data_IF_419789241304
#
_entry.id   IF_419789241304
#
_cell.length_a   1.000
_cell.length_b   1.000
_cell.length_c   1.000
_cell.angle_alpha   90.00
_cell.angle_beta   90.00
_cell.angle_gamma   90.00
#
_symmetry.space_group_name_H-M   'P 1'
#
loop_
_entity.id
_entity.type
_entity.pdbx_description
1 polymer ?
#
# COMPACT_ATOMS: atom_id res chain seq x y z
N UNK A 1 -12.66 0.89 -7.58
CA UNK A 1 -12.90 -0.05 -8.82
C UNK A 1 -11.83 -0.72 -9.19
N UNK A 2 -11.95 -1.86 -9.79
CA UNK A 2 -11.42 -2.51 -10.16
C UNK A 2 -9.95 -2.42 -10.94
N UNK A 3 -10.50 -1.53 -12.20
CA UNK A 3 -9.49 -1.38 -13.22
C UNK A 3 -8.23 0.08 -13.04
N UNK A 4 -8.61 0.47 -11.78
CA UNK A 4 -8.23 1.47 -11.17
C UNK A 4 -6.83 1.03 -9.89
N UNK A 5 -7.63 -0.34 -9.28
CA UNK A 5 -6.57 -1.31 -8.69
C UNK A 5 -5.26 -2.24 -9.94
N UNK A 6 -5.88 -2.12 -10.79
CA UNK A 6 -4.92 -3.12 -11.65
C UNK A 6 -4.16 -2.10 -12.31
N UNK A 7 -4.24 -0.85 -12.47
CA UNK A 7 -3.70 0.10 -13.34
C UNK A 7 -1.99 0.84 -12.35
N UNK A 8 -3.16 0.73 -10.65
CA UNK A 8 -1.82 0.81 -9.77
C UNK A 8 -1.08 -0.11 -9.53
N UNK A 9 -1.76 -1.41 -9.60
CA UNK A 9 -0.87 -2.51 -9.25
C UNK A 9 0.57 -2.32 -10.65
N UNK A 10 -0.04 -2.43 -12.04
CA UNK A 10 0.77 -1.86 -13.00
C UNK A 10 2.24 -1.17 -12.97
N UNK A 11 1.50 -0.29 -12.16
CA UNK A 11 2.24 1.22 -12.09
C UNK A 11 3.33 0.79 -11.22
N UNK A 12 2.87 0.18 -9.91
CA UNK A 12 4.04 0.15 -8.99
C UNK A 12 4.89 -1.17 -9.35
N UNK A 13 4.45 -2.51 -10.02
CA UNK A 13 5.22 -3.22 -10.85
C UNK A 13 6.30 -2.86 -11.48
N UNK A 14 6.08 -1.67 -12.19
CA UNK A 14 7.06 -0.83 -13.11
C UNK A 14 7.88 -0.19 -12.22
N UNK A 15 7.92 0.27 -11.43
CA UNK A 15 8.24 1.06 -10.41
C UNK A 15 9.84 0.07 -9.27
N UNK A 16 9.07 -0.94 -9.52
CA UNK A 16 9.69 -1.59 -8.40
C UNK A 16 10.69 -2.88 -8.73
N UNK A 17 10.76 -2.86 -10.53
CA UNK A 17 10.93 -4.25 -11.20
C UNK A 17 10.58 -5.40 -10.55
N UNK A 18 9.25 -5.52 -10.22
CA UNK A 18 8.61 -7.03 -9.77
C UNK A 18 8.39 -7.36 -10.87
N UNK A 19 8.50 -9.02 -10.73
CA UNK A 19 7.90 -9.64 -11.62
C UNK A 19 6.77 -9.40 -12.15
N UNK A 20 6.32 -9.76 -14.12
CA UNK A 20 5.37 -9.54 -14.82
C UNK A 20 4.03 -10.03 -13.86
N UNK A 21 4.06 -11.36 -13.51
CA UNK A 21 3.28 -12.05 -12.96
C UNK A 21 2.80 -12.10 -11.69
N UNK A 22 3.67 -11.13 -10.78
CA UNK A 22 3.43 -11.60 -9.83
C UNK A 22 1.89 -10.68 -9.56
N UNK A 23 1.07 -10.94 -8.54
CA UNK A 23 -0.15 -10.92 -8.52
C UNK A 23 -0.49 -9.81 -7.47
N UNK A 24 -1.50 -9.50 -7.79
CA UNK A 24 -2.18 -8.14 -6.90
C UNK A 24 -2.38 -8.82 -5.24
N UNK A 25 -1.88 -8.19 -4.20
CA UNK A 25 -1.89 -8.72 -3.11
C UNK A 25 -3.40 -9.26 -2.39
N UNK A 26 -3.50 -9.91 -1.87
CA UNK A 26 -5.24 -10.04 -1.46
C UNK A 26 -5.61 -8.80 -0.74
N UNK A 27 -6.86 -8.31 -1.07
CA UNK A 27 -7.52 -7.30 0.06
C UNK A 27 -8.71 -7.49 0.41
N UNK A 28 -8.91 -7.70 1.50
CA UNK A 28 -9.56 -8.22 2.22
C UNK A 28 -10.42 -6.73 3.34
N UNK A 29 -12.25 -6.97 2.96
CA UNK A 29 -12.79 -6.09 4.38
C UNK A 29 -12.69 -6.32 5.33
N UNK A 30 -12.45 -5.98 6.67
CA UNK A 30 -12.14 -6.62 8.23
C UNK A 30 -13.17 -5.36 9.46
N UNK A 31 -14.30 -6.06 9.99
CA UNK A 31 -14.55 -5.16 10.75
C UNK A 31 -13.87 -5.24 11.60
N UNK A 32 -12.93 -6.46 12.19
CA UNK A 32 -12.59 -6.44 13.42
C UNK A 32 -10.87 -5.25 13.30
N UNK A 33 -10.82 -4.55 12.21
CA UNK A 33 -9.82 -4.12 12.84
C UNK A 33 -10.01 -2.85 13.53
N UNK A 34 -8.87 -2.48 14.44
CA UNK A 34 -8.89 -0.95 15.36
C UNK A 34 -9.86 0.49 14.55
N UNK A 35 -10.52 0.65 15.16
CA UNK A 35 -11.18 1.78 15.00
C UNK A 35 -10.37 3.07 14.25
N UNK A 36 -9.32 3.22 14.77
CA UNK A 36 -8.20 4.36 14.20
C UNK A 36 -7.31 3.24 13.26
N UNK A 37 -7.78 2.32 12.53
CA UNK A 37 -6.79 2.16 11.61
C UNK A 37 -7.66 1.72 10.04
N UNK A 38 -7.05 2.08 9.28
CA UNK A 38 -8.12 2.37 8.49
C UNK A 38 -7.52 1.09 7.37
N UNK A 39 -6.43 1.20 7.39
CA UNK A 39 -6.29 0.01 6.09
C UNK A 39 -4.58 -0.41 6.94
N UNK A 40 -4.20 -1.73 7.18
CA UNK A 40 -3.19 -2.38 7.24
C UNK A 40 -2.32 -3.67 6.38
N UNK A 41 -1.26 -3.61 5.66
CA UNK A 41 -0.76 -4.68 5.35
C UNK A 41 -0.18 -5.39 6.46
N UNK A 42 -0.42 -6.92 5.82
CA UNK A 42 -0.47 -7.66 7.02
C UNK A 42 0.59 -9.02 6.03
N UNK A 43 1.77 -9.42 6.54
CA UNK A 43 2.86 -10.85 6.60
C UNK A 43 2.68 -11.74 7.39
N UNK A 44 3.09 -12.84 7.10
CA UNK A 44 3.79 -13.37 8.47
C UNK A 44 5.00 -13.42 8.52
N UNK A 45 5.36 -12.89 9.81
CA UNK A 45 6.96 -12.47 10.20
C UNK A 45 7.09 -13.85 11.21
N UNK A 46 8.41 -13.87 11.30
CA UNK A 46 9.36 -15.20 12.80
C UNK A 46 8.18 -14.80 13.78
N UNK A 47 7.91 -14.40 14.21
CA UNK A 47 6.99 -14.06 15.64
C UNK A 47 5.55 -14.42 15.50
N UNK A 48 4.88 -14.14 14.45
CA UNK A 48 3.75 -14.77 13.69
C UNK A 48 3.38 -15.39 12.08
N UNK A 49 4.34 -16.43 12.42
CA UNK A 49 4.21 -17.38 10.94
C UNK A 49 2.71 -17.62 10.41
N UNK A 50 2.02 -17.76 11.30
CA UNK A 50 0.32 -18.25 10.94
C UNK A 50 -0.71 -17.13 10.45
N UNK A 51 0.47 -15.40 10.74
CA UNK A 51 -0.42 -14.28 9.67
C UNK A 51 -0.13 -14.75 8.24
N UNK A 52 -1.69 -14.65 7.82
CA UNK A 52 -1.98 -14.42 6.30
C UNK A 52 -1.24 -13.06 5.55
N UNK A 53 -0.59 -13.14 4.37
CA UNK A 53 -0.27 -11.93 3.89
C UNK A 53 -1.14 -11.50 2.85
N UNK A 54 -1.80 -10.14 3.55
CA UNK A 54 -3.26 -9.19 2.64
C UNK A 54 -2.75 -7.77 3.11
N UNK A 55 -3.53 -7.27 2.42
CA UNK A 55 -4.29 -5.71 2.99
C UNK A 55 -5.60 -6.14 3.55
N UNK A 56 -6.08 -5.32 4.74
CA UNK A 56 -6.82 -4.94 5.72
C UNK A 56 -7.53 -3.93 4.95
N UNK A 57 -8.72 -3.86 4.98
CA UNK A 57 -9.30 -2.50 4.89
C UNK A 57 -10.93 -2.18 5.83
N UNK A 58 -10.39 -1.39 6.88
CA UNK A 58 -11.71 -1.01 7.50
C UNK A 58 -12.76 -0.20 6.65
N UNK A 59 -14.11 -0.94 7.26
CA UNK A 59 -15.27 -0.76 6.54
C UNK A 59 -16.22 0.76 6.90
N UNK A 60 -15.59 0.95 8.21
CA UNK A 60 -16.59 1.94 8.93
C UNK A 60 -15.61 3.40 8.38
N UNK A 61 -14.25 3.37 7.89
CA UNK A 61 -13.76 4.24 7.29
C UNK A 61 -13.92 4.50 5.82
N UNK A 62 -14.24 3.50 5.34
CA UNK A 62 -14.73 3.92 3.85
C UNK A 62 -15.60 4.86 3.37
N UNK A 63 -16.51 5.73 4.44
CA UNK A 63 -17.48 6.49 4.03
C UNK A 63 -16.84 8.10 4.05
N UNK A 64 -15.84 8.13 4.50
CA UNK A 64 -14.51 9.64 5.10
C UNK A 64 -13.86 9.40 4.03
N UNK A 65 -13.64 9.02 3.23
CA UNK A 65 -12.68 9.26 1.70
C UNK A 65 -13.17 9.18 0.45
N UNK A 66 -12.94 10.16 -0.10
CA UNK A 66 -13.38 9.90 -1.69
C UNK A 66 -12.23 8.72 -2.29
N UNK A 67 -12.61 8.79 -3.23
CA UNK A 67 -12.54 7.50 -4.20
C UNK A 67 -10.87 7.51 -4.31
N UNK A 68 -10.74 8.61 -4.56
CA UNK A 68 -8.93 8.95 -5.34
C UNK A 68 -8.19 9.17 -3.71
N UNK A 69 -8.34 9.32 -2.60
CA UNK A 69 -7.89 8.79 -1.30
C UNK A 69 -7.41 7.49 -1.11
N UNK A 70 -9.11 6.84 -1.32
CA UNK A 70 -8.95 5.16 -1.06
C UNK A 70 -8.31 4.89 -1.72
N UNK A 71 -7.87 5.17 -3.21
CA UNK A 71 -7.20 4.33 -3.97
C UNK A 71 -5.80 4.37 -3.92
N UNK A 72 -5.04 5.82 -3.48
CA UNK A 72 -3.88 6.08 -2.87
C UNK A 72 -3.42 5.40 -2.17
N UNK A 73 -4.26 4.78 -0.89
CA UNK A 73 -3.97 4.57 0.42
C UNK A 73 -3.99 2.39 0.13
N UNK A 74 -4.68 2.39 -0.56
CA UNK A 74 -4.63 1.16 -0.88
C UNK A 74 -3.11 0.96 -1.94
N UNK A 75 -3.05 1.88 -3.02
CA UNK A 75 -1.56 1.68 -3.62
C UNK A 75 -0.73 2.05 -2.55
N UNK A 76 -0.60 2.41 -1.97
CA UNK A 76 0.10 2.41 -0.68
C UNK A 76 0.96 1.34 -0.15
N UNK A 77 0.02 0.84 0.61
CA UNK A 77 -0.21 -0.81 1.11
C UNK A 77 0.31 -1.88 -0.04
N UNK A 78 -0.17 -1.55 -1.19
CA UNK A 78 0.44 -2.56 -2.10
C UNK A 78 2.05 -2.00 -2.60
N UNK A 79 2.24 -1.14 -2.44
CA UNK A 79 4.19 -0.38 -2.42
C UNK A 79 4.57 -1.44 -1.28
N UNK A 80 4.18 -1.20 -0.04
CA UNK A 80 4.67 -2.06 0.89
C UNK A 80 4.67 -3.72 0.50
N UNK A 81 3.74 -4.23 0.07
CA UNK A 81 3.84 -5.31 -0.50
C UNK A 81 4.62 -5.92 -1.54
N UNK A 82 5.06 -5.28 -2.69
CA UNK A 82 6.14 -5.19 -3.12
C UNK A 82 7.72 -4.97 -2.44
N UNK A 83 7.75 -4.22 -2.14
CA UNK A 83 9.15 -3.80 -1.10
C UNK A 83 9.45 -5.10 -0.33
N UNK A 84 8.66 -5.60 0.86
CA UNK A 84 8.88 -6.24 1.18
C UNK A 84 8.99 -7.90 0.64
N UNK A 85 8.15 -8.26 -0.33
CA UNK A 85 8.46 -9.54 -1.73
C UNK A 85 10.08 -9.15 -2.21
N UNK A 86 10.44 -7.87 -2.49
CA UNK A 86 11.60 -7.76 -3.06
C UNK A 86 12.29 -7.45 -2.37
N UNK A 87 12.51 -7.68 -0.98
CA UNK A 87 13.57 -7.88 0.05
C UNK A 87 13.70 -9.06 0.52
N UNK A 88 12.89 -9.70 0.38
CA UNK A 88 12.70 -11.48 0.17
C UNK A 88 13.26 -11.89 -1.04
N UNK A 89 13.49 -11.34 -2.43
CA UNK A 89 14.11 -12.34 -3.43
C UNK A 89 12.66 -12.33 -4.19
N UNK A 90 11.20 -11.43 -4.07
CA UNK A 90 9.90 -12.19 -4.64
C UNK A 90 10.05 -14.11 -5.13
N UNK A 91 10.12 -14.67 -3.58
CA UNK A 91 9.86 -15.71 -3.69
C UNK A 91 8.27 -15.68 -2.16
N UNK A 92 7.80 -16.79 -2.52
CA UNK A 92 7.15 -17.19 -1.08
C UNK A 92 7.84 -17.75 -0.13
N UNK A 93 7.65 -17.33 1.00
CA UNK A 93 8.24 -17.81 1.92
C UNK A 93 7.40 -18.18 3.48
N UNK A 94 7.71 -18.68 4.07
CA UNK A 94 6.96 -19.18 5.53
C UNK A 94 6.66 -18.06 6.28
N UNK A 95 7.81 -16.94 6.16
CA UNK A 95 7.98 -15.68 6.97
C UNK A 95 8.57 -14.88 6.14
N UNK A 96 8.62 -13.34 6.42
CA UNK A 96 9.15 -12.53 5.33
C UNK A 96 9.92 -11.66 6.45
N UNK A 97 11.09 -11.48 5.91
CA UNK A 97 11.99 -10.05 6.93
C UNK A 97 11.39 -8.95 6.44
N UNK A 98 11.51 -8.11 7.30
CA UNK A 98 11.32 -6.36 6.81
C UNK A 98 12.34 -5.82 7.25
N UNK A 99 13.12 -5.54 6.74
CA UNK A 99 14.51 -4.88 7.09
C UNK A 99 14.42 -3.50 6.87
N UNK A 100 13.86 -2.85 5.96
CA UNK A 100 13.95 -2.00 5.47
C UNK A 100 13.29 -1.01 6.59
N UNK A 101 13.16 -0.10 6.78
CA UNK A 101 12.15 1.05 7.15
C UNK A 101 11.22 1.44 5.79
N UNK A 102 10.51 1.62 5.27
CA UNK A 102 9.68 1.68 4.31
C UNK A 102 8.70 3.21 3.73
N UNK A 103 8.43 3.55 5.02
CA UNK A 103 8.41 4.58 5.17
C UNK A 103 9.67 5.69 5.24
N UNK A 104 10.94 5.04 5.59
CA UNK A 104 12.06 6.01 5.84
C UNK A 104 13.14 6.08 3.97
N UNK A 105 12.70 5.20 3.33
CA UNK A 105 13.32 4.99 1.96
C UNK A 105 12.65 6.09 1.38
N UNK A 106 13.35 6.34 0.06
CA UNK A 106 13.27 7.48 -0.78
C UNK A 106 13.00 6.57 -2.09
N UNK A 107 12.78 5.65 -2.37
CA UNK A 107 12.43 4.89 -3.27
C UNK A 107 10.66 4.55 -3.01
N UNK A 108 10.23 4.25 -1.79
CA UNK A 108 9.24 3.74 -1.71
C UNK A 108 8.35 5.33 -1.88
N UNK A 109 8.76 6.57 -1.02
CA UNK A 109 8.50 7.65 -1.02
C UNK A 109 7.81 8.19 -2.21
N UNK A 110 9.03 7.66 -3.26
CA UNK A 110 8.76 8.02 -4.18
C UNK A 110 7.69 7.59 -5.04
N UNK A 111 7.91 6.61 -4.84
CA UNK A 111 6.46 5.61 -5.58
C UNK A 111 5.00 5.86 -5.62
N UNK A 112 4.81 6.06 -3.80
CA UNK A 112 3.65 6.24 -3.08
C UNK A 112 3.53 7.89 -3.48
N UNK A 113 4.21 8.69 -3.38
CA UNK A 113 3.83 9.90 -3.97
C UNK A 113 3.66 10.40 -5.69
N UNK A 114 4.30 9.27 -6.24
CA UNK A 114 3.88 9.36 -7.95
C UNK A 114 2.23 8.30 -7.92
N UNK A 115 1.65 7.43 -7.19
CA UNK A 115 0.78 7.02 -7.51
C UNK A 115 -0.38 8.58 -6.96
N UNK A 116 0.33 9.10 -6.66
CA UNK A 116 -0.85 10.48 -6.48
C UNK A 116 -1.23 11.11 -7.94
N UNK A 117 -0.06 11.29 -8.69
CA UNK A 117 0.18 11.75 -10.29
C UNK A 117 -0.95 10.67 -10.85
N UNK A 118 -0.73 9.68 -10.67
CA UNK A 118 -1.53 8.44 -11.23
C UNK A 118 -3.23 8.55 -11.53
N UNK A 119 -3.59 8.35 -9.98
CA UNK A 119 -4.84 8.99 -9.62
C UNK A 119 -5.34 10.27 -10.01
N UNK A 120 -4.85 11.18 -9.67
CA UNK A 120 -4.97 12.68 -10.55
C UNK A 120 -5.46 12.44 -12.62
N UNK A 121 -4.83 11.65 -12.76
CA UNK A 121 -5.15 11.24 -14.46
C UNK A 121 -6.41 10.48 -14.46
N UNK A 122 -6.73 10.03 -13.52
CA UNK A 122 -7.92 9.27 -13.10
C UNK A 122 -9.05 9.71 -13.18
N UNK A 123 -8.87 10.72 -12.05
CA UNK A 123 -10.00 11.48 -11.03
C UNK A 123 -10.12 12.84 -11.08
N UNK A 124 -8.91 13.41 -11.85
CA UNK A 124 -8.91 15.01 -12.39
C UNK A 124 -9.39 15.85 -11.13
N UNK A 125 -8.98 15.02 -9.82
CA UNK A 125 -9.02 16.06 -8.93
C UNK A 125 -8.04 16.30 -7.77
N UNK A 126 -7.78 17.77 -8.16
CA UNK A 126 -6.26 18.57 -7.47
C UNK A 126 -6.61 18.52 -6.10
N UNK A 127 -7.70 18.66 -5.19
CA UNK A 127 -7.93 18.76 -3.77
C UNK A 127 -7.15 17.06 -3.52
N UNK A 128 -7.77 16.19 -4.27
CA UNK A 128 -7.37 14.45 -3.47
C UNK A 128 -5.38 15.21 -3.73
N UNK A 129 -5.50 14.93 -5.10
CA UNK A 129 -3.85 15.09 -5.17
C UNK A 129 -3.18 15.72 -4.23
N UNK A 130 -3.90 16.83 -3.85
CA UNK A 130 -2.83 17.70 -2.60
C UNK A 130 -3.45 16.56 -1.22
N UNK A 131 -4.29 16.04 -1.11
CA UNK A 131 -4.20 15.58 0.30
C UNK A 131 -3.64 14.32 0.12
N UNK A 132 -3.11 13.88 -0.93
CA UNK A 132 -2.51 12.29 -1.09
C UNK A 132 -0.61 12.68 -0.92
N UNK A 133 -0.32 13.57 -1.14
CA UNK A 133 1.01 14.53 -0.83
C UNK A 133 1.27 14.95 0.27
N UNK A 134 0.14 15.11 0.63
CA UNK A 134 0.16 15.50 2.64
C UNK A 134 0.37 14.29 3.08
N UNK A 135 -1.02 13.48 3.49
CA UNK A 135 -0.67 12.04 3.72
C UNK A 135 0.54 11.17 3.45
N UNK A 136 1.05 11.14 2.50
CA UNK A 136 2.71 10.61 2.34
C UNK A 136 3.38 11.08 3.18
N UNK A 137 3.69 12.49 3.18
CA UNK A 137 4.32 12.92 3.84
C UNK A 137 4.19 12.81 5.49
N UNK A 138 3.12 12.56 6.05
CA UNK A 138 2.47 12.30 7.71
C UNK A 138 3.06 11.15 7.79
N UNK A 139 2.91 10.27 7.11
CA UNK A 139 2.74 8.93 7.30
C UNK A 139 4.73 8.14 7.78
N UNK A 140 5.31 9.20 6.76
CA UNK A 140 7.04 9.55 7.11
C UNK A 140 6.95 9.80 8.80
N UNK A 141 6.59 10.73 9.21
CA UNK A 141 6.85 11.90 10.14
C UNK A 141 6.28 10.64 11.55
N UNK A 142 5.42 10.39 11.56
CA UNK A 142 4.01 9.73 12.56
C UNK A 142 4.67 8.11 12.89
N UNK A 143 4.70 8.18 11.68
CA UNK A 143 4.70 6.10 11.41
C UNK A 143 5.96 5.63 10.55
N UNK A 144 7.16 5.91 11.01
CA UNK A 144 8.01 5.42 10.42
C UNK A 144 8.17 3.81 10.50
N UNK A 145 7.82 3.16 11.35
CA UNK A 145 7.97 1.95 11.39
C UNK A 145 6.74 1.16 11.03
N UNK A 146 5.86 1.72 10.69
CA UNK A 146 4.43 0.73 10.20
C UNK A 146 5.36 0.17 9.06
#
# INVERSE_FOLDING_TARGET
>A
EPQTVSRMWSFIKDKTQAPADLPIPPIVVDESLPKNVRLMFEYPSQLTPETEMRIRLNPRNLMAWNNGMWHWAVGHEMTHYAFLLRENGWHEKTWYDNQLKHHCDYEFMTITQNLAELLWEIYESSEDRLHMYIEANKSCRHQPNQ
#
